data_IF_630412519851
#
_entry.id   IF_630412519851
#
_cell.length_a   1.000
_cell.length_b   1.000
_cell.length_c   1.000
_cell.angle_alpha   90.00
_cell.angle_beta   90.00
_cell.angle_gamma   90.00
#
_symmetry.space_group_name_H-M   'P 1'
#
loop_
_entity.id
_entity.type
_entity.pdbx_description
1 polymer ?
#
# COMPACT_ATOMS: atom_id res chain seq x y z
N UNK A 1 22.83 -55.99 36.20
CA UNK A 1 21.80 -55.27 35.36
C UNK A 1 21.72 -53.95 35.64
N UNK A 2 22.36 -52.96 34.87
CA UNK A 2 22.70 -51.54 34.97
C UNK A 2 21.32 -50.54 34.92
N UNK A 3 21.33 -49.31 35.89
CA UNK A 3 20.00 -48.54 35.60
C UNK A 3 20.13 -47.89 34.29
N UNK A 4 18.86 -47.77 34.00
CA UNK A 4 18.38 -47.06 32.93
C UNK A 4 17.81 -45.40 33.19
N UNK A 5 18.26 -44.49 33.76
CA UNK A 5 17.50 -43.76 34.20
C UNK A 5 17.56 -42.42 32.56
N UNK A 6 16.63 -41.85 32.60
CA UNK A 6 16.34 -40.45 31.84
C UNK A 6 17.05 -40.26 30.58
N UNK A 7 15.96 -40.65 29.81
CA UNK A 7 16.01 -39.83 28.20
C UNK A 7 14.81 -39.07 28.29
N UNK A 8 14.15 -39.43 28.79
CA UNK A 8 12.46 -38.80 28.62
C UNK A 8 12.42 -36.95 29.24
N UNK A 9 13.42 -37.10 30.45
CA UNK A 9 13.95 -35.72 30.54
C UNK A 9 14.53 -34.39 29.66
N UNK A 10 14.86 -34.88 29.04
CA UNK A 10 16.23 -33.72 28.27
C UNK A 10 15.53 -33.15 26.86
N UNK A 11 14.58 -34.22 26.16
CA UNK A 11 13.46 -33.36 25.36
C UNK A 11 12.80 -32.74 25.77
N UNK A 12 11.78 -32.13 26.71
CA UNK A 12 11.26 -31.30 27.39
C UNK A 12 12.68 -30.02 27.85
N UNK A 13 12.77 -30.42 28.03
CA UNK A 13 13.78 -28.81 28.70
C UNK A 13 14.18 -28.53 27.22
N UNK A 14 14.90 -29.14 26.61
CA UNK A 14 15.08 -28.57 24.73
C UNK A 14 14.30 -28.02 24.46
N UNK A 15 12.96 -28.67 24.21
CA UNK A 15 11.63 -27.65 23.60
C UNK A 15 11.45 -26.75 24.42
N UNK A 16 11.75 -26.64 26.34
CA UNK A 16 11.22 -25.15 26.51
C UNK A 16 12.05 -24.43 26.22
N UNK A 17 14.00 -24.69 26.29
CA UNK A 17 14.53 -23.67 25.89
C UNK A 17 13.97 -23.24 24.58
N UNK A 18 14.06 -23.50 23.65
CA UNK A 18 13.62 -22.98 21.99
C UNK A 18 12.24 -22.27 22.02
N UNK A 19 11.00 -22.95 23.07
CA UNK A 19 9.89 -21.75 23.26
C UNK A 19 10.52 -20.40 23.64
N UNK A 20 11.25 -20.38 24.94
CA UNK A 20 12.08 -19.23 25.58
C UNK A 20 12.85 -18.78 24.18
N UNK A 21 13.86 -19.28 23.70
CA UNK A 21 14.32 -18.58 22.78
C UNK A 21 12.97 -17.91 21.56
N UNK A 22 12.44 -18.38 21.24
CA UNK A 22 11.38 -18.23 20.23
C UNK A 22 10.64 -16.76 20.66
N UNK A 23 9.73 -17.13 22.30
CA UNK A 23 9.46 -16.10 22.79
C UNK A 23 9.81 -14.56 23.28
N UNK A 24 11.34 -15.13 23.52
CA UNK A 24 12.35 -14.16 23.43
C UNK A 24 12.62 -12.98 22.28
N UNK A 25 12.75 -13.57 21.31
CA UNK A 25 12.83 -12.96 20.00
C UNK A 25 11.27 -12.21 19.54
N UNK A 26 10.23 -13.36 19.77
CA UNK A 26 9.26 -12.30 19.54
C UNK A 26 9.19 -11.21 20.14
N UNK A 27 9.29 -11.15 21.40
CA UNK A 27 9.34 -9.92 22.44
C UNK A 27 9.78 -8.80 22.14
N UNK A 28 11.13 -9.03 21.81
CA UNK A 28 12.22 -7.55 21.39
C UNK A 28 11.35 -7.64 19.73
N UNK A 29 11.33 -8.26 19.05
CA UNK A 29 10.53 -8.16 17.79
C UNK A 29 9.51 -6.71 17.99
N UNK A 30 8.56 -7.29 19.00
CA UNK A 30 7.62 -6.27 19.36
C UNK A 30 8.05 -4.96 19.81
N UNK A 31 9.11 -5.17 21.21
CA UNK A 31 9.37 -3.78 21.54
C UNK A 31 10.38 -3.39 20.60
N UNK A 32 10.81 -3.63 19.37
CA UNK A 32 11.82 -3.12 18.10
C UNK A 32 10.67 -2.69 17.58
N UNK A 33 9.39 -3.00 17.50
CA UNK A 33 8.15 -2.12 16.74
C UNK A 33 7.55 -0.99 17.79
N UNK A 34 8.29 -1.05 18.76
CA UNK A 34 7.78 0.34 19.60
C UNK A 34 8.01 1.30 19.41
N UNK A 35 9.77 0.73 20.22
CA UNK A 35 10.94 1.40 20.18
C UNK A 35 11.18 2.49 18.81
N UNK A 36 11.66 1.52 17.77
CA UNK A 36 11.76 2.31 16.63
C UNK A 36 11.09 2.20 15.63
N UNK A 37 9.34 1.75 15.64
CA UNK A 37 8.50 2.23 14.77
C UNK A 37 8.35 2.25 13.04
N UNK A 38 8.49 0.55 12.95
CA UNK A 38 8.51 -0.36 11.23
C UNK A 38 7.88 1.08 10.77
N UNK A 39 7.88 1.55 10.07
CA UNK A 39 6.87 2.78 9.33
C UNK A 39 7.03 2.00 8.14
N UNK A 40 6.13 0.82 8.44
CA UNK A 40 5.45 -0.06 6.82
C UNK A 40 3.92 -0.37 6.80
N UNK A 41 3.39 0.07 8.02
CA UNK A 41 1.84 -0.35 8.31
C UNK A 41 0.78 0.87 7.96
N UNK A 42 0.41 1.19 6.85
CA UNK A 42 -0.66 1.57 6.02
C UNK A 42 -1.97 0.88 6.71
N UNK A 43 -1.97 0.89 8.12
CA UNK A 43 -3.11 0.48 8.81
C UNK A 43 -4.75 1.15 8.00
N UNK A 44 -4.78 0.61 7.29
CA UNK A 44 -6.64 0.94 6.73
C UNK A 44 -7.81 0.63 8.02
N UNK A 45 -7.86 1.71 9.16
CA UNK A 45 -8.86 1.93 9.99
C UNK A 45 -9.71 2.33 9.09
N UNK A 46 -10.42 1.82 7.91
CA UNK A 46 -11.89 2.45 7.87
C UNK A 46 -13.40 1.29 8.69
N UNK A 47 -13.44 2.05 9.51
CA UNK A 47 -15.03 1.72 9.94
C UNK A 47 -15.04 0.49 11.13
N UNK A 48 -14.99 0.25 12.07
CA UNK A 48 -15.16 -0.64 13.08
C UNK A 48 -16.40 -1.18 13.15
N UNK A 49 -17.81 -0.11 12.77
CA UNK A 49 -18.52 -1.07 12.75
C UNK A 49 -19.34 -1.22 11.85
N UNK A 50 -18.81 -1.43 10.19
CA UNK A 50 -18.95 -1.55 9.20
C UNK A 50 -19.15 -3.36 9.18
N UNK A 51 -19.84 -3.80 8.43
CA UNK A 51 -19.90 -5.47 8.23
C UNK A 51 -18.30 -6.19 7.38
N UNK A 52 -17.15 -5.30 7.75
CA UNK A 52 -15.92 -5.23 7.40
C UNK A 52 -15.05 -6.41 7.70
N UNK A 53 -15.53 -7.28 8.74
CA UNK A 53 -14.63 -8.88 8.72
C UNK A 53 -15.60 -9.78 8.16
N UNK A 54 -17.10 -9.86 7.88
CA UNK A 54 -17.56 -10.62 6.62
C UNK A 54 -17.40 -10.69 5.59
N UNK A 55 -16.53 -9.47 5.08
CA UNK A 55 -15.99 -8.78 3.79
C UNK A 55 -14.52 -8.87 3.19
N UNK A 56 -13.71 -9.44 4.73
CA UNK A 56 -12.44 -9.53 4.88
C UNK A 56 -12.00 -10.76 3.77
N UNK A 57 -12.13 -11.34 2.96
CA UNK A 57 -11.99 -12.03 1.95
C UNK A 57 -12.97 -11.94 0.66
N UNK A 58 -13.84 -11.13 0.85
CA UNK A 58 -14.03 -10.84 -0.73
C UNK A 58 -13.12 -9.79 -1.44
N UNK A 59 -11.80 -10.11 -1.82
CA UNK A 59 -11.06 -9.38 -2.72
C UNK A 59 -11.61 -8.63 -4.09
N UNK A 60 -13.01 -8.10 -3.62
CA UNK A 60 -12.76 -6.36 -4.73
C UNK A 60 -12.51 -5.79 -3.79
N UNK A 61 -11.14 -5.71 -3.57
CA UNK A 61 -10.15 -4.08 -2.96
C UNK A 61 -9.93 -3.80 -4.41
N UNK A 62 -10.43 -4.43 -5.22
CA UNK A 62 -10.64 -3.51 -6.46
C UNK A 62 -11.60 -2.70 -6.77
N UNK A 63 -11.34 -1.09 -6.34
CA UNK A 63 -12.55 -0.16 -6.75
C UNK A 63 -12.40 -0.07 -8.24
N UNK A 64 -13.39 -0.19 -8.97
CA UNK A 64 -13.18 0.24 -10.25
C UNK A 64 -12.57 1.48 -10.82
N UNK A 65 -12.30 2.17 -9.98
CA UNK A 65 -11.61 3.60 -10.14
C UNK A 65 -9.72 3.19 -9.47
N UNK A 66 -9.47 2.23 -8.59
CA UNK A 66 -8.00 1.65 -8.44
C UNK A 66 -7.76 0.67 -9.92
N UNK A 67 -8.64 0.40 -10.78
CA UNK A 67 -8.38 -0.91 -11.84
C UNK A 67 -8.10 0.43 -12.78
N UNK A 68 -9.09 1.32 -12.90
CA UNK A 68 -8.81 2.38 -14.07
C UNK A 68 -7.90 3.06 -14.25
N UNK A 69 -7.33 3.40 -12.73
CA UNK A 69 -5.93 3.79 -12.27
C UNK A 69 -4.28 3.20 -13.08
N UNK A 70 -4.77 2.09 -12.77
CA UNK A 70 -3.94 1.08 -12.97
C UNK A 70 -3.66 0.77 -14.66
N UNK A 71 -4.83 0.53 -15.05
CA UNK A 71 -4.70 0.08 -16.77
C UNK A 71 -4.38 1.34 -17.23
N UNK A 72 -4.80 2.55 -17.06
CA UNK A 72 -4.36 3.58 -17.25
C UNK A 72 -2.43 3.73 -17.48
N UNK A 73 -2.04 3.93 -16.09
CA UNK A 73 -0.88 4.11 -15.41
C UNK A 73 0.11 2.53 -16.33
N UNK A 74 -0.04 1.65 -16.84
CA UNK A 74 0.25 0.80 -17.79
C UNK A 74 -0.22 0.96 -19.26
N UNK A 75 -0.94 1.89 -19.46
CA UNK A 75 -1.24 2.57 -21.05
C UNK A 75 -0.10 3.14 -21.58
N UNK A 76 0.10 2.77 -23.36
CA UNK A 76 0.57 3.73 -23.99
C UNK A 76 0.21 5.33 -24.14
N UNK A 77 -0.61 5.43 -22.79
CA UNK A 77 -0.89 7.08 -23.47
C UNK A 77 0.22 7.81 -23.17
N UNK A 78 0.16 9.26 -23.97
CA UNK A 78 1.11 9.73 -23.72
C UNK A 78 1.35 10.55 -22.28
N UNK A 79 0.51 10.77 -21.61
CA UNK A 79 0.26 10.94 -20.26
C UNK A 79 0.72 9.98 -19.36
N UNK A 80 0.47 8.57 -19.61
CA UNK A 80 1.15 7.72 -18.74
C UNK A 80 1.80 7.36 -19.13
N UNK A 81 3.14 7.62 -20.35
CA UNK A 81 4.30 7.75 -20.21
C UNK A 81 5.65 8.41 -19.87
N UNK A 82 4.91 9.78 -19.65
CA UNK A 82 5.32 10.75 -19.12
C UNK A 82 5.65 10.68 -17.60
N UNK A 83 4.01 10.36 -16.96
CA UNK A 83 4.25 9.57 -15.51
C UNK A 83 5.06 9.00 -15.08
N UNK A 84 5.34 7.48 -15.70
CA UNK A 84 6.30 6.59 -16.09
C UNK A 84 7.57 6.70 -15.76
N UNK A 85 7.88 7.92 -16.73
CA UNK A 85 9.49 8.44 -17.15
C UNK A 85 9.43 9.31 -15.89
N UNK A 86 8.40 10.52 -15.44
CA UNK A 86 9.12 11.19 -14.15
C UNK A 86 8.60 10.35 -12.94
N UNK A 87 8.25 8.82 -12.38
CA UNK A 87 8.18 7.84 -11.67
C UNK A 87 9.69 8.05 -10.78
N UNK A 88 10.66 7.55 -11.39
CA UNK A 88 11.95 6.99 -11.52
C UNK A 88 12.02 5.71 -10.70
N UNK A 89 12.11 5.77 -9.31
CA UNK A 89 11.85 4.20 -8.82
C UNK A 89 10.91 4.03 -8.32
N UNK A 90 9.91 5.18 -7.83
CA UNK A 90 8.74 4.90 -7.42
C UNK A 90 7.53 3.57 -8.20
N UNK A 91 6.99 2.91 -6.84
CA UNK A 91 6.46 1.59 -7.12
C UNK A 91 5.35 2.77 -7.86
N UNK A 92 4.71 1.90 -9.24
CA UNK A 92 3.71 2.16 -9.90
C UNK A 92 2.30 1.98 -8.90
N UNK A 93 2.27 1.18 -8.13
CA UNK A 93 1.39 0.36 -7.14
C UNK A 93 1.04 1.45 -6.27
N UNK A 94 2.14 2.38 -5.31
CA UNK A 94 2.26 3.23 -4.57
C UNK A 94 1.88 4.55 -5.14
N UNK A 95 2.07 4.99 -5.90
CA UNK A 95 1.55 5.95 -7.04
C UNK A 95 -0.20 5.78 -7.67
N UNK A 96 -0.86 4.59 -7.93
CA UNK A 96 -1.45 4.27 -8.05
C UNK A 96 -2.67 4.31 -7.04
N UNK A 97 -1.97 4.33 -5.63
CA UNK A 97 -3.04 4.43 -4.26
C UNK A 97 -3.51 5.48 -3.80
N UNK A 98 -1.96 6.88 -3.99
CA UNK A 98 -2.14 8.05 -3.56
C UNK A 98 -3.07 9.01 -4.75
N UNK A 99 -3.17 8.68 -5.96
CA UNK A 99 -3.87 8.61 -6.98
C UNK A 99 -5.30 8.32 -6.78
N UNK A 100 -5.64 7.23 -6.37
CA UNK A 100 -6.87 7.35 -5.85
C UNK A 100 -7.59 7.68 -4.87
N UNK A 101 -6.98 7.98 -3.67
CA UNK A 101 -7.10 9.21 -2.45
C UNK A 101 -7.54 10.37 -3.36
N UNK A 102 -6.41 10.97 -3.78
CA UNK A 102 -6.64 12.11 -4.55
C UNK A 102 -7.77 12.28 -5.45
N UNK A 103 -7.87 10.80 -6.33
CA UNK A 103 -9.06 11.83 -6.94
C UNK A 103 -10.73 11.40 -5.78
N UNK A 104 -10.89 10.40 -4.65
CA UNK A 104 -12.16 10.82 -3.67
C UNK A 104 -12.44 11.97 -3.71
N UNK A 105 -11.09 12.79 -3.32
CA UNK A 105 -12.18 14.68 -2.98
C UNK A 105 -12.65 14.93 -4.17
N UNK A 106 -13.61 16.01 -3.08
CA UNK A 106 -14.84 15.89 -3.93
C UNK A 106 -14.59 17.48 -4.93
N UNK A 107 -14.30 18.03 -5.31
CA UNK A 107 -14.08 19.38 -5.61
C UNK A 107 -12.88 19.18 -6.44
N UNK A 108 -13.08 19.39 -7.63
CA UNK A 108 -12.45 19.27 -8.95
C UNK A 108 -10.76 19.92 -9.06
N UNK A 109 -10.98 21.48 -8.54
CA UNK A 109 -9.80 22.04 -8.61
C UNK A 109 -8.74 22.01 -7.03
N UNK A 110 -9.29 20.42 -6.42
CA UNK A 110 -8.79 20.28 -5.30
C UNK A 110 -8.09 18.97 -5.74
N UNK A 111 -8.68 18.32 -6.29
CA UNK A 111 -8.22 16.90 -6.99
C UNK A 111 -7.15 16.96 -8.04
N UNK A 112 -7.01 17.86 -8.58
CA UNK A 112 -5.43 18.76 -9.56
C UNK A 112 -4.74 18.54 -9.01
N UNK A 113 -5.02 19.78 -7.84
CA UNK A 113 -3.82 20.08 -6.97
C UNK A 113 -3.36 19.44 -6.50
N UNK A 114 -4.35 17.86 -6.09
CA UNK A 114 -3.79 17.07 -4.70
C UNK A 114 -2.73 15.89 -6.05
N UNK A 115 -3.42 15.76 -7.43
CA UNK A 115 -2.80 14.54 -8.20
C UNK A 115 -1.35 15.65 -8.33
N UNK A 116 -1.65 16.91 -8.93
CA UNK A 116 -0.15 17.54 -9.10
C UNK A 116 0.58 17.86 -8.05
N UNK A 117 0.54 17.50 -6.55
CA UNK A 117 0.93 17.14 -5.62
C UNK A 117 1.62 15.91 -5.08
N UNK A 118 0.93 15.16 -5.82
CA UNK A 118 1.64 13.62 -5.77
C UNK A 118 2.39 13.48 -6.86
N UNK A 119 2.51 14.09 -7.99
CA UNK A 119 3.17 13.93 -9.44
C UNK A 119 4.36 15.10 -9.72
N UNK A 120 4.30 15.74 -8.29
CA UNK A 120 5.65 16.92 -8.14
C UNK A 120 6.80 16.03 -7.55
N UNK A 121 6.41 14.85 -6.91
CA UNK A 121 7.23 14.45 -5.83
C UNK A 121 8.96 14.96 -5.80
N UNK A 122 10.09 14.18 -6.06
CA UNK A 122 11.28 15.22 -5.75
C UNK A 122 11.74 16.21 -6.84
N UNK A 123 10.77 15.79 -8.10
CA UNK A 123 11.66 16.18 -9.34
C UNK A 123 11.58 17.88 -9.75
N UNK A 124 12.38 18.23 -10.01
CA UNK A 124 12.23 19.71 -10.75
C UNK A 124 11.19 19.84 -12.22
N UNK A 125 10.40 19.67 -12.17
CA UNK A 125 9.19 19.60 -12.75
C UNK A 125 8.57 20.95 -13.07
N UNK A 126 8.90 21.40 -14.41
CA UNK A 126 7.90 23.07 -14.32
C UNK A 126 6.61 22.71 -14.06
N UNK A 127 5.88 23.42 -13.06
CA UNK A 127 4.74 23.39 -12.97
C UNK A 127 3.59 23.84 -13.52
N UNK A 128 3.71 24.41 -15.26
CA UNK A 128 3.16 24.16 -16.08
C UNK A 128 2.64 23.21 -16.63
N UNK A 129 3.95 22.50 -16.54
CA UNK A 129 4.13 20.80 -17.34
C UNK A 129 2.85 19.63 -16.36
N UNK A 130 3.12 19.82 -14.91
CA UNK A 130 2.85 19.58 -13.90
C UNK A 130 1.30 19.44 -14.01
N UNK A 131 0.43 20.60 -13.84
CA UNK A 131 -0.77 21.37 -13.92
C UNK A 131 -1.11 20.03 -15.20
N UNK A 132 -0.25 20.53 -16.53
CA UNK A 132 -0.98 19.92 -17.43
C UNK A 132 -1.07 18.84 -17.40
N UNK A 133 0.10 17.79 -16.91
CA UNK A 133 -0.29 16.14 -16.85
C UNK A 133 -1.37 15.45 -15.74
N UNK A 134 -1.55 16.39 -14.65
CA UNK A 134 -2.63 16.40 -13.50
C UNK A 134 -3.81 16.86 -14.21
N UNK A 135 -4.35 17.59 -15.05
CA UNK A 135 -5.14 17.90 -15.71
C UNK A 135 -5.91 16.54 -16.38
N UNK A 136 -5.23 16.31 -17.60
CA UNK A 136 -5.19 14.87 -18.56
C UNK A 136 -5.06 14.05 -18.14
N UNK A 137 -4.61 13.69 -16.69
CA UNK A 137 -4.81 12.83 -15.85
C UNK A 137 -6.63 12.04 -15.16
N UNK A 138 -6.45 13.18 -14.51
CA UNK A 138 -7.96 13.51 -14.37
C UNK A 138 -8.98 13.07 -15.29
N UNK A 139 -9.02 14.18 -15.90
CA UNK A 139 -9.95 14.14 -17.18
C UNK A 139 -9.48 12.60 -17.95
N UNK A 140 -9.16 11.98 -17.84
CA UNK A 140 -8.71 10.38 -18.68
C UNK A 140 -9.34 9.55 -18.17
N UNK A 141 -8.74 9.49 -16.93
CA UNK A 141 -9.25 8.70 -15.49
C UNK A 141 -10.96 8.75 -15.46
N UNK A 142 -11.94 9.85 -15.32
CA UNK A 142 -12.43 10.24 -15.16
C UNK A 142 -13.61 9.66 -16.45
N UNK A 143 -13.24 9.87 -17.28
CA UNK A 143 -13.68 9.46 -18.87
C UNK A 143 -13.90 7.93 -19.12
N UNK A 144 -12.95 7.09 -18.46
CA UNK A 144 -12.87 5.64 -18.56
C UNK A 144 -13.52 5.03 -17.40
N UNK A 145 -14.35 5.67 -16.22
CA UNK A 145 -15.35 5.40 -15.12
C UNK A 145 -16.39 5.42 -15.54
N UNK A 146 -16.80 6.52 -16.66
CA UNK A 146 -17.68 7.02 -17.00
C UNK A 146 -18.54 5.61 -18.27
N UNK A 147 -17.48 5.50 -18.98
CA UNK A 147 -17.52 4.16 -19.67
C UNK A 147 -17.69 2.60 -19.64
N UNK A 148 -17.99 2.57 -18.35
CA UNK A 148 -18.40 1.18 -18.02
C UNK A 148 -19.73 1.25 -17.15
N UNK A 149 -20.89 1.70 -17.41
CA UNK A 149 -22.23 1.99 -16.93
C UNK A 149 -22.67 1.56 -18.17
#
# INVERSE_FOLDING_TARGET
>A
MPFMVNQQQTNSNAQLENLTEALAVARNMQQDWLNYGLNFVHIYVEDVESDWLETWGDDQISSPLFDAIKEFLVSDDDVAIKIRKYLGDISLFDLAVDLEECLRISRDNDKISAVKDVLAGDFDIDDLELLYLADNFVNKVSSKCHTKL
#
